data_IF_597485960491
#
_entry.id   IF_597485960491
#
_cell.length_a   1.000
_cell.length_b   1.000
_cell.length_c   1.000
_cell.angle_alpha   90.00
_cell.angle_beta   90.00
_cell.angle_gamma   90.00
#
_symmetry.space_group_name_H-M   'P 1'
#
loop_
_entity.id
_entity.type
_entity.pdbx_description
1 polymer ?
#
# COMPACT_ATOMS: atom_id res chain seq x y z
N UNK A 1 -19.17 55.69 -17.24
CA UNK A 1 -18.04 56.31 -16.71
C UNK A 1 -17.26 55.04 -16.58
N UNK A 2 -16.40 54.51 -17.58
CA UNK A 2 -15.37 54.61 -18.53
C UNK A 2 -14.26 54.83 -17.58
N UNK A 3 -13.56 53.71 -17.37
CA UNK A 3 -12.09 53.80 -18.15
C UNK A 3 -11.50 52.56 -18.18
N UNK A 4 -11.12 52.04 -19.35
CA UNK A 4 -10.07 51.00 -19.71
C UNK A 4 -8.12 51.44 -18.99
N UNK A 5 -8.48 50.00 -18.85
CA UNK A 5 -6.07 50.53 -18.79
C UNK A 5 -5.71 48.43 -19.28
N UNK A 6 -5.25 48.83 -20.18
CA UNK A 6 -4.36 48.08 -20.95
C UNK A 6 -3.12 48.10 -20.80
N UNK A 7 -1.97 47.02 -21.04
CA UNK A 7 -0.61 46.86 -21.18
C UNK A 7 -0.27 45.59 -20.81
N UNK A 8 0.01 44.69 -21.65
CA UNK A 8 1.01 45.09 -22.79
C UNK A 8 2.39 44.36 -22.22
N UNK A 9 2.38 42.60 -22.64
CA UNK A 9 3.20 42.14 -23.26
C UNK A 9 4.89 41.85 -22.44
N UNK A 10 5.69 40.75 -22.42
CA UNK A 10 6.88 40.98 -22.10
C UNK A 10 7.93 39.63 -22.38
N UNK A 11 7.55 39.36 -23.53
CA UNK A 11 8.30 37.74 -24.01
C UNK A 11 9.91 38.03 -24.17
N UNK A 12 10.45 37.02 -23.75
CA UNK A 12 11.95 37.00 -24.17
C UNK A 12 12.31 35.41 -23.76
N UNK A 13 12.61 35.17 -24.62
CA UNK A 13 13.37 33.89 -25.55
C UNK A 13 14.72 34.37 -25.06
N UNK A 14 15.36 33.45 -24.91
CA UNK A 14 16.65 32.91 -25.34
C UNK A 14 17.72 32.00 -24.47
N UNK A 15 17.97 30.50 -24.53
CA UNK A 15 18.88 29.92 -25.35
C UNK A 15 19.68 28.69 -25.40
N UNK A 16 19.10 27.41 -26.03
CA UNK A 16 20.21 26.31 -26.03
C UNK A 16 21.03 26.40 -25.46
N UNK A 17 21.72 25.48 -24.93
CA UNK A 17 23.24 24.91 -25.12
C UNK A 17 23.46 23.07 -25.00
N UNK A 18 23.36 22.54 -26.53
CA UNK A 18 24.04 20.92 -26.01
C UNK A 18 25.28 21.19 -25.65
N UNK A 19 25.70 20.29 -25.12
CA UNK A 19 27.04 19.53 -25.89
C UNK A 19 27.32 18.59 -24.34
N UNK A 20 27.31 17.44 -25.11
CA UNK A 20 28.12 16.57 -25.70
C UNK A 20 29.55 15.68 -24.21
N UNK A 21 28.84 14.72 -25.09
CA UNK A 21 30.23 12.98 -25.55
C UNK A 21 31.56 12.56 -24.38
N UNK A 22 31.63 11.80 -24.14
CA UNK A 22 32.69 10.82 -24.55
C UNK A 22 32.75 9.89 -23.27
N UNK A 23 32.86 8.38 -23.36
CA UNK A 23 33.47 7.19 -24.00
C UNK A 23 34.47 7.16 -23.06
N UNK A 24 34.67 5.87 -22.85
CA UNK A 24 35.51 4.84 -23.27
C UNK A 24 36.17 4.01 -22.23
N UNK A 25 35.54 3.03 -22.70
CA UNK A 25 36.18 1.81 -23.17
C UNK A 25 37.34 0.83 -22.15
N UNK A 26 36.74 -0.47 -22.50
CA UNK A 26 38.04 -1.41 -22.61
C UNK A 26 38.61 -2.08 -21.31
N UNK A 27 39.28 -2.81 -21.03
CA UNK A 27 39.35 -3.91 -21.50
C UNK A 27 39.43 -5.70 -20.74
N UNK A 28 39.08 -6.56 -20.79
CA UNK A 28 39.74 -7.70 -21.64
C UNK A 28 41.27 -8.37 -20.68
N UNK A 29 40.70 -8.90 -19.99
CA UNK A 29 42.03 -10.45 -19.97
C UNK A 29 41.29 -11.88 -19.44
N UNK A 30 41.52 -12.87 -20.75
CA UNK A 30 41.06 -13.67 -20.50
C UNK A 30 42.56 -14.55 -20.01
N UNK A 31 42.74 -15.64 -18.93
CA UNK A 31 43.58 -16.66 -19.02
C UNK A 31 43.42 -18.19 -18.60
N UNK A 32 44.01 -19.26 -19.24
CA UNK A 32 43.22 -20.68 -19.39
C UNK A 32 43.93 -21.24 -18.43
N UNK A 33 43.65 -22.26 -18.22
CA UNK A 33 44.61 -23.83 -17.51
C UNK A 33 44.00 -24.65 -16.25
N UNK A 34 43.76 -25.71 -16.61
CA UNK A 34 43.94 -26.90 -15.49
C UNK A 34 42.88 -27.66 -15.63
N UNK A 35 43.47 -28.61 -16.19
CA UNK A 35 42.47 -29.94 -16.02
C UNK A 35 42.89 -30.68 -15.11
N UNK A 36 41.86 -31.45 -14.56
CA UNK A 36 42.01 -32.41 -13.16
C UNK A 36 40.42 -33.35 -13.13
N UNK A 37 40.66 -34.12 -13.73
CA UNK A 37 40.06 -35.56 -14.34
C UNK A 37 40.18 -35.95 -13.00
N UNK A 38 39.38 -36.51 -12.49
CA UNK A 38 38.97 -37.83 -11.16
C UNK A 38 37.17 -38.09 -11.24
N UNK A 39 37.18 -39.14 -12.16
CA UNK A 39 35.92 -39.88 -11.61
C UNK A 39 35.45 -40.26 -10.35
N UNK A 40 34.26 -40.05 -10.07
CA UNK A 40 33.99 -40.51 -8.72
C UNK A 40 32.36 -40.65 -8.67
N UNK A 41 31.98 -41.92 -8.33
CA UNK A 41 30.95 -42.43 -8.63
C UNK A 41 29.35 -42.01 -8.26
N UNK A 42 28.60 -41.85 -8.74
CA UNK A 42 27.49 -41.36 -8.26
C UNK A 42 27.38 -42.07 -7.55
N UNK A 43 26.16 -41.66 -6.07
CA UNK A 43 25.16 -41.70 -5.32
C UNK A 43 24.01 -40.94 -5.90
N UNK A 44 22.74 -41.09 -6.43
CA UNK A 44 22.14 -40.87 -6.78
C UNK A 44 21.10 -40.35 -5.41
N UNK A 45 21.52 -39.32 -4.67
CA UNK A 45 19.77 -38.97 -3.81
C UNK A 45 19.05 -38.36 -4.38
N UNK A 46 18.31 -39.46 -3.84
CA UNK A 46 16.60 -38.95 -4.24
C UNK A 46 16.45 -37.84 -3.34
N UNK A 47 16.78 -36.33 -4.08
CA UNK A 47 15.92 -35.52 -3.22
C UNK A 47 14.03 -35.40 -3.14
N UNK A 48 13.79 -35.94 -2.08
CA UNK A 48 12.50 -36.08 -1.45
C UNK A 48 12.23 -34.45 -1.65
N UNK A 49 11.14 -34.44 -2.48
CA UNK A 49 10.49 -32.69 -2.93
C UNK A 49 9.61 -32.91 -1.36
N UNK A 50 10.04 -32.36 -0.58
CA UNK A 50 9.15 -31.76 0.55
C UNK A 50 8.04 -30.53 0.27
N UNK A 51 7.39 -31.57 -0.39
CA UNK A 51 6.36 -30.24 -0.68
C UNK A 51 5.88 -29.64 1.34
N UNK A 52 6.92 -28.56 0.98
CA UNK A 52 6.18 -27.49 2.47
C UNK A 52 4.95 -27.17 1.97
N UNK A 53 3.70 -27.73 2.57
CA UNK A 53 2.27 -27.12 2.41
C UNK A 53 3.12 -25.95 3.20
N UNK A 54 2.56 -25.13 2.29
CA UNK A 54 2.43 -23.06 2.83
C UNK A 54 1.80 -23.40 4.30
N UNK A 55 2.40 -23.35 5.33
CA UNK A 55 2.12 -22.77 6.35
C UNK A 55 1.52 -21.28 6.09
N UNK A 56 -0.15 -21.34 6.69
CA UNK A 56 -0.68 -19.99 6.54
C UNK A 56 -0.27 -18.84 7.27
N UNK A 57 -0.49 -17.71 7.15
CA UNK A 57 -0.05 -16.53 7.64
C UNK A 57 -0.26 -16.74 9.62
N UNK A 58 0.97 -16.71 10.13
CA UNK A 58 0.73 -17.00 11.66
C UNK A 58 -0.46 -15.80 12.06
N UNK A 59 -1.52 -16.19 12.97
CA UNK A 59 -2.49 -15.22 13.45
C UNK A 59 -3.62 -14.81 12.93
N UNK A 60 -3.51 -15.60 11.63
CA UNK A 60 -4.56 -14.83 10.74
C UNK A 60 -6.01 -16.11 10.77
N UNK A 61 -6.79 -14.63 10.78
CA UNK A 61 -8.48 -15.64 10.47
C UNK A 61 -9.50 -14.76 10.00
N UNK A 62 -10.72 -16.01 9.49
CA UNK A 62 -11.72 -14.65 8.91
C UNK A 62 -12.59 -13.58 9.98
N UNK A 63 -12.25 -14.01 11.17
CA UNK A 63 -12.92 -13.23 12.15
C UNK A 63 -12.61 -12.08 12.35
N UNK A 64 -13.65 -11.08 12.49
CA UNK A 64 -13.25 -9.41 13.13
C UNK A 64 -11.46 -9.68 13.90
N UNK A 65 -10.91 -8.28 13.49
CA UNK A 65 -9.77 -8.28 14.42
C UNK A 65 -9.74 -6.45 14.44
N UNK A 66 -9.48 -6.39 15.78
CA UNK A 66 -9.40 -4.89 16.75
C UNK A 66 -8.89 -4.74 17.61
N UNK A 67 -8.66 -3.46 17.96
CA UNK A 67 -7.30 -3.32 18.75
C UNK A 67 -7.93 -1.55 19.50
N UNK A 68 -7.40 -1.24 20.40
CA UNK A 68 -8.25 0.31 20.43
C UNK A 68 -6.97 1.54 20.05
N UNK A 69 -7.06 2.46 20.00
CA UNK A 69 -5.97 3.38 20.51
C UNK A 69 -4.86 3.61 21.17
N UNK A 70 -3.73 3.42 20.62
CA UNK A 70 -2.29 4.06 21.88
C UNK A 70 -1.56 5.49 21.37
N UNK A 71 -2.24 6.46 22.61
CA UNK A 71 -1.91 7.96 21.98
C UNK A 71 -2.96 8.40 22.35
N UNK A 72 -2.78 9.76 22.77
CA UNK A 72 -4.02 11.14 22.62
C UNK A 72 -4.18 12.03 21.72
N UNK A 73 -4.08 11.58 20.37
CA UNK A 73 -4.32 12.44 19.46
C UNK A 73 -4.74 11.84 18.02
N UNK A 74 -5.07 12.36 17.01
CA UNK A 74 -5.86 11.83 16.00
C UNK A 74 -4.58 11.57 14.80
N UNK A 75 -4.11 10.05 14.62
CA UNK A 75 -3.41 9.77 13.61
C UNK A 75 -3.53 10.01 12.08
N UNK A 76 -2.95 11.26 11.64
CA UNK A 76 -2.70 11.71 9.98
C UNK A 76 -2.44 10.57 9.31
N UNK A 77 -3.43 10.13 8.61
CA UNK A 77 -3.01 9.58 7.41
C UNK A 77 -1.99 10.08 6.59
N UNK A 78 -0.68 9.56 6.01
CA UNK A 78 -0.19 10.05 5.11
C UNK A 78 -0.19 8.94 3.77
N UNK A 79 -0.16 7.86 3.70
CA UNK A 79 0.27 7.19 2.95
C UNK A 79 -0.68 5.72 2.85
N UNK A 80 -1.14 5.62 1.87
CA UNK A 80 -1.88 3.84 1.76
C UNK A 80 -0.66 2.82 0.19
N UNK A 81 -0.81 2.24 0.69
CA UNK A 81 -0.05 1.11 -0.47
C UNK A 81 -0.67 -0.20 -0.30
N UNK A 82 -0.47 -0.89 -1.41
CA UNK A 82 -0.48 -2.35 -1.67
C UNK A 82 0.54 -2.86 -2.24
N UNK A 83 0.72 -4.21 -2.28
CA UNK A 83 1.70 -5.42 -2.72
C UNK A 83 1.47 -6.42 -2.65
N UNK A 84 2.10 -7.54 -3.55
CA UNK A 84 2.57 -9.12 -3.05
C UNK A 84 3.55 -9.22 -2.36
N UNK A 85 3.31 -10.53 -1.60
CA UNK A 85 4.39 -10.48 -1.20
C UNK A 85 4.10 -12.50 -1.10
N UNK A 86 5.18 -13.24 -0.50
CA UNK A 86 4.91 -14.63 -0.92
C UNK A 86 4.30 -15.27 0.08
N UNK A 87 2.94 -15.57 -0.41
CA UNK A 87 2.20 -16.31 0.49
C UNK A 87 0.95 -15.36 1.41
N UNK A 88 0.93 -14.02 0.56
CA UNK A 88 -0.10 -12.98 1.27
C UNK A 88 0.06 -11.87 0.40
N UNK A 89 -1.01 -10.87 0.33
CA UNK A 89 -1.22 -9.52 -0.52
C UNK A 89 -1.10 -8.70 0.94
N UNK A 90 -1.16 -7.41 0.89
CA UNK A 90 -0.31 -6.56 1.94
C UNK A 90 -1.16 -4.91 1.61
N UNK A 91 -1.44 -4.61 2.89
CA UNK A 91 -2.37 -3.00 2.74
C UNK A 91 -1.89 -2.59 3.99
N UNK A 92 -0.93 -1.05 3.48
CA UNK A 92 -0.54 -0.54 4.56
C UNK A 92 -0.78 1.01 4.16
N UNK A 93 -1.43 1.23 5.92
CA UNK A 93 -1.57 2.60 6.27
C UNK A 93 -0.48 3.31 7.22
N UNK A 94 0.05 4.15 6.33
CA UNK A 94 1.01 4.93 7.27
C UNK A 94 0.71 6.04 8.06
N UNK A 95 0.77 6.67 9.45
CA UNK A 95 0.43 7.69 9.74
C UNK A 95 1.69 8.89 10.03
N UNK A 96 1.81 10.10 10.10
CA UNK A 96 2.82 10.71 10.67
C UNK A 96 2.39 10.64 12.27
N UNK A 97 4.08 10.76 12.72
CA UNK A 97 3.92 10.92 14.19
C UNK A 97 3.93 9.47 14.79
N UNK A 98 3.78 9.67 16.42
CA UNK A 98 3.71 8.27 16.74
C UNK A 98 2.29 7.59 17.10
N UNK A 99 1.11 8.82 17.03
CA UNK A 99 0.13 8.27 16.78
C UNK A 99 -0.32 7.19 16.67
N UNK A 100 -0.82 5.63 17.58
CA UNK A 100 -1.38 4.79 16.70
C UNK A 100 -3.11 4.94 17.25
N UNK A 101 -3.67 4.77 15.88
CA UNK A 101 -4.96 4.40 15.77
C UNK A 101 -5.45 3.40 16.09
N UNK A 102 -6.66 3.12 16.95
CA UNK A 102 -7.49 2.02 17.34
C UNK A 102 -7.77 1.32 15.39
N UNK A 103 -8.06 0.47 15.94
CA UNK A 103 -8.90 -0.12 14.06
C UNK A 103 -9.93 -1.44 14.61
N UNK A 104 -10.71 -1.49 13.59
CA UNK A 104 -11.49 -2.42 13.16
C UNK A 104 -11.87 -3.09 11.51
N UNK A 105 -11.39 -4.22 11.52
CA UNK A 105 -10.86 -4.74 10.60
C UNK A 105 -12.43 -5.92 10.09
N UNK A 106 -12.95 -6.30 9.32
CA UNK A 106 -13.75 -7.25 9.27
C UNK A 106 -14.20 -7.60 8.33
N UNK A 107 -14.85 -8.89 7.61
CA UNK A 107 -15.73 -8.84 6.17
C UNK A 107 -16.66 -8.71 6.57
N UNK A 108 -17.51 -7.72 5.96
CA UNK A 108 -18.53 -7.25 5.54
C UNK A 108 -19.72 -7.89 4.38
N UNK A 109 -21.05 -8.39 4.57
CA UNK A 109 -21.35 -9.08 3.64
C UNK A 109 -22.53 -7.95 3.39
N UNK A 110 -23.14 -8.00 2.07
CA UNK A 110 -24.23 -6.73 1.35
C UNK A 110 -22.59 -5.53 0.63
N UNK A 111 -23.53 -4.84 0.66
CA UNK A 111 -22.96 -3.53 -0.78
C UNK A 111 -22.01 -3.10 0.99
N UNK A 112 -20.86 -2.13 0.00
CA UNK A 112 -19.88 -1.11 0.79
C UNK A 112 -20.57 0.11 0.51
N UNK A 113 -20.73 0.90 1.87
CA UNK A 113 -21.66 1.79 2.41
C UNK A 113 -20.28 3.09 2.29
N UNK A 114 -20.76 4.39 1.97
CA UNK A 114 -19.60 5.44 2.41
C UNK A 114 -20.25 6.14 4.00
N UNK A 115 -19.13 5.90 4.72
CA UNK A 115 -19.89 7.15 5.66
C UNK A 115 -20.15 7.80 6.08
N UNK A 116 -21.33 8.42 6.85
CA UNK A 116 -22.23 9.38 7.19
C UNK A 116 -23.26 9.72 6.13
N UNK A 117 -22.61 9.29 5.00
CA UNK A 117 -24.33 9.25 3.54
C UNK A 117 -25.04 7.98 3.74
N UNK A 118 -24.31 6.59 3.83
CA UNK A 118 -24.84 6.07 3.69
C UNK A 118 -25.31 5.27 2.32
N UNK A 119 -24.27 5.89 1.58
CA UNK A 119 -24.39 5.38 0.06
C UNK A 119 -23.66 4.44 -0.60
N UNK A 120 -24.13 3.72 -1.33
CA UNK A 120 -23.32 2.68 -1.72
C UNK A 120 -22.43 3.44 -2.62
N UNK A 121 -21.18 2.67 -2.56
CA UNK A 121 -19.64 2.60 -2.96
C UNK A 121 -19.18 1.61 -3.76
N UNK A 122 -18.94 1.75 -4.97
CA UNK A 122 -18.39 1.13 -6.24
C UNK A 122 -17.50 0.23 -5.56
N UNK A 123 -17.20 -0.66 -5.52
CA UNK A 123 -16.02 -1.67 -4.82
C UNK A 123 -16.25 -2.71 -6.16
N UNK A 124 -15.14 -3.40 -6.68
CA UNK A 124 -15.08 -4.36 -7.63
C UNK A 124 -14.30 -5.39 -6.30
N UNK A 125 -15.29 -6.69 -6.72
CA UNK A 125 -14.89 -7.91 -5.77
C UNK A 125 -16.08 -8.80 -5.73
N UNK A 126 -15.56 -9.86 -5.10
CA UNK A 126 -16.74 -10.84 -4.64
C UNK A 126 -16.77 -10.92 -3.12
N UNK A 127 -15.59 -10.56 -2.23
CA UNK A 127 -16.16 -10.12 -1.20
C UNK A 127 -14.96 -9.25 -0.90
N UNK A 128 -15.79 -8.31 0.31
CA UNK A 128 -15.24 -7.16 0.89
C UNK A 128 -14.77 -7.16 1.84
N UNK A 129 -13.97 -6.25 2.55
CA UNK A 129 -13.25 -6.22 4.01
C UNK A 129 -13.55 -4.57 4.38
N UNK A 130 -14.11 -4.65 5.09
CA UNK A 130 -13.77 -3.23 5.94
C UNK A 130 -13.03 -2.97 6.59
N UNK A 131 -12.09 -1.77 6.82
CA UNK A 131 -11.07 -1.49 7.88
C UNK A 131 -11.52 -0.04 8.09
N UNK A 132 -11.79 0.10 9.70
CA UNK A 132 -12.23 1.38 9.94
C UNK A 132 -11.02 1.65 11.33
N UNK A 133 -10.47 3.23 11.28
CA UNK A 133 -9.38 3.26 11.95
C UNK A 133 -10.05 4.75 13.13
N UNK A 134 -9.65 4.80 13.79
CA UNK A 134 -9.98 5.87 15.10
C UNK A 134 -9.50 6.17 16.09
N UNK A 135 -9.15 7.38 16.58
CA UNK A 135 -9.39 8.30 16.13
C UNK A 135 -8.19 8.43 14.77
N UNK A 136 -8.43 8.55 13.74
CA UNK A 136 -7.34 9.34 12.56
C UNK A 136 -8.50 9.77 11.19
N UNK A 137 -7.47 10.44 10.47
CA UNK A 137 -7.72 11.37 9.66
C UNK A 137 -6.44 11.51 8.50
N UNK A 138 -7.13 11.90 7.06
CA UNK A 138 -6.11 12.62 6.01
C UNK A 138 -6.19 13.80 6.29
N UNK A 139 -7.00 14.63 7.36
CA UNK A 139 -7.20 16.01 7.21
C UNK A 139 -6.85 16.16 8.80
N UNK A 140 -5.76 17.49 9.05
CA UNK A 140 -5.14 17.65 10.13
C UNK A 140 -6.25 19.36 10.58
N UNK A 141 -6.73 18.79 11.49
CA UNK A 141 -8.24 19.70 12.14
C UNK A 141 -7.44 20.73 13.29
N UNK A 142 -6.66 20.54 13.97
CA UNK A 142 -6.15 20.93 14.82
C UNK A 142 -5.16 21.84 14.84
N UNK A 143 -4.93 22.13 13.46
CA UNK A 143 -4.23 23.04 12.55
C UNK A 143 -4.97 24.66 12.63
N UNK A 144 -4.14 26.04 12.52
CA UNK A 144 -5.09 27.27 12.85
C UNK A 144 -6.21 26.98 11.32
N UNK A 145 -5.31 26.06 10.27
CA UNK A 145 -6.32 26.39 9.00
C UNK A 145 -5.80 24.47 8.65
N UNK A 146 -7.02 24.66 7.66
CA UNK A 146 -7.24 22.70 7.38
C UNK A 146 -5.74 22.48 6.59
N UNK A 147 -5.26 21.42 7.22
CA UNK A 147 -4.02 20.98 6.48
C UNK A 147 -4.40 19.43 6.02
N UNK A 148 -4.47 19.64 4.50
CA UNK A 148 -4.42 17.93 3.89
C UNK A 148 -3.31 17.18 4.18
N UNK A 149 -3.28 16.60 4.90
CA UNK A 149 -2.18 15.54 5.31
C UNK A 149 -1.66 14.52 4.03
N UNK A 150 -2.93 13.77 3.74
CA UNK A 150 -2.90 12.46 2.51
C UNK A 150 -3.61 13.57 1.41
N UNK A 151 -2.55 13.40 0.26
CA UNK A 151 -3.17 13.78 -1.00
C UNK A 151 -3.07 12.67 -1.90
N UNK A 152 -3.28 11.57 -1.35
CA UNK A 152 -3.24 10.10 -2.58
C UNK A 152 -4.65 10.42 -2.88
N UNK A 153 -5.22 9.26 -3.76
CA UNK A 153 -6.06 8.92 -4.43
C UNK A 153 -7.23 8.46 -3.43
N UNK A 154 -8.61 8.62 -3.25
CA UNK A 154 -9.22 7.74 -2.55
C UNK A 154 -9.55 6.29 -3.42
N UNK A 155 -9.12 6.16 -4.56
CA UNK A 155 -9.08 4.70 -4.56
C UNK A 155 -7.93 4.01 -5.23
N UNK A 156 -7.14 3.16 -4.58
CA UNK A 156 -5.89 2.91 -4.54
C UNK A 156 -5.25 2.50 -6.15
N UNK A 157 -4.46 1.83 -6.76
CA UNK A 157 -4.27 1.35 -8.06
C UNK A 157 -3.75 0.34 -7.58
N UNK A 158 -4.72 -0.59 -8.17
CA UNK A 158 -3.99 -2.32 -7.43
C UNK A 158 -3.75 -3.08 -8.64
N UNK A 159 -4.35 -2.48 -9.88
CA UNK A 159 -3.68 -3.66 -10.83
C UNK A 159 -2.46 -3.60 -11.39
N UNK A 160 -2.19 -4.96 -11.07
CA UNK A 160 -0.35 -5.59 -11.44
C UNK A 160 0.59 -5.46 -10.00
N UNK A 161 -0.15 -4.85 -9.12
CA UNK A 161 0.26 -4.92 -7.74
C UNK A 161 0.10 -6.30 -6.74
N UNK A 162 -1.56 -6.37 -7.04
CA UNK A 162 -2.24 -7.64 -6.58
C UNK A 162 -2.77 -8.40 -7.30
N UNK A 163 -2.88 -9.60 -6.97
CA UNK A 163 -4.35 -10.58 -7.43
C UNK A 163 -5.58 -10.76 -6.90
N UNK A 164 -5.57 -11.29 -5.45
CA UNK A 164 -6.72 -11.22 -4.44
C UNK A 164 -7.14 -10.52 -4.61
N UNK A 165 -6.54 -8.71 -3.71
CA UNK A 165 -7.19 -7.20 -4.04
C UNK A 165 -7.50 -6.89 -4.97
N UNK A 166 -8.56 -6.97 -5.61
CA UNK A 166 -9.14 -6.13 -6.66
C UNK A 166 -9.28 -4.86 -6.81
N UNK A 167 -9.70 -4.24 -5.57
CA UNK A 167 -9.96 -2.59 -5.46
C UNK A 167 -9.55 -2.10 -4.06
N UNK A 168 -9.28 -0.88 -3.86
CA UNK A 168 -9.30 -0.40 -2.19
C UNK A 168 -9.82 1.26 -2.45
N UNK A 169 -10.45 1.18 -1.89
CA UNK A 169 -11.26 2.57 -2.20
C UNK A 169 -11.45 3.14 -0.20
N UNK A 170 -11.49 4.57 0.04
CA UNK A 170 -11.95 4.95 1.17
C UNK A 170 -13.32 5.26 1.26
N UNK A 171 -13.79 5.24 2.01
CA UNK A 171 -15.30 5.17 2.28
C UNK A 171 -15.49 5.89 3.14
N UNK A 172 -14.81 6.49 3.68
CA UNK A 172 -14.99 7.75 4.56
C UNK A 172 -13.90 8.40 5.54
N UNK A 173 -13.81 9.60 5.79
CA UNK A 173 -13.00 10.41 6.48
C UNK A 173 -13.77 11.72 7.13
N UNK A 174 -14.55 11.22 8.35
CA UNK A 174 -15.56 12.05 9.26
C UNK A 174 -14.90 12.14 10.14
N UNK A 175 -15.03 13.09 11.13
CA UNK A 175 -15.17 12.81 12.65
C UNK A 175 -14.32 12.23 13.00
N UNK A 176 -13.06 12.47 12.68
CA UNK A 176 -11.54 11.32 13.02
C UNK A 176 -12.22 9.75 12.76
N UNK A 177 -12.88 9.37 12.21
CA UNK A 177 -13.06 8.05 11.78
C UNK A 177 -12.38 8.15 10.02
N UNK A 178 -11.68 7.00 9.72
CA UNK A 178 -11.12 7.14 8.67
C UNK A 178 -11.57 5.59 8.15
N UNK A 179 -12.15 5.24 7.00
CA UNK A 179 -12.96 4.21 6.55
C UNK A 179 -12.30 3.43 4.92
N UNK A 180 -11.63 2.11 5.05
CA UNK A 180 -11.50 1.94 3.50
C UNK A 180 -12.22 0.77 3.42
N UNK A 181 -12.07 0.35 2.12
CA UNK A 181 -12.90 -0.90 1.85
C UNK A 181 -11.69 -1.77 0.82
N UNK A 182 -11.75 -2.69 0.72
CA UNK A 182 -11.01 -3.66 -0.15
C UNK A 182 -12.14 -4.44 -0.63
N UNK A 183 -11.78 -4.53 -1.77
CA UNK A 183 -12.78 -5.91 -2.77
C UNK A 183 -11.54 -6.49 -2.47
N UNK A 184 -11.91 -8.16 -3.11
CA UNK A 184 -11.05 -9.34 -3.12
C UNK A 184 -11.98 -10.08 -4.00
N UNK A 185 -11.19 -10.96 -4.29
CA UNK A 185 -11.77 -12.19 -5.51
C UNK A 185 -12.45 -13.13 -4.50
N UNK A 186 -12.26 -13.69 -3.33
CA UNK A 186 -12.51 -14.51 -2.17
C UNK A 186 -12.43 -13.48 -1.05
N UNK A 187 -12.79 -14.30 0.19
CA UNK A 187 -12.83 -14.33 1.51
C UNK A 187 -11.93 -15.19 1.71
N UNK A 188 -11.18 -14.93 2.42
CA UNK A 188 -9.73 -15.32 3.27
C UNK A 188 -9.16 -14.95 4.37
N UNK A 189 -8.57 -15.58 5.23
CA UNK A 189 -8.00 -15.50 6.46
C UNK A 189 -6.98 -14.18 6.21
N UNK A 190 -7.14 -12.98 7.02
CA UNK A 190 -6.31 -12.25 7.22
C UNK A 190 -5.31 -11.85 8.55
N UNK A 191 -4.45 -10.74 9.05
CA UNK A 191 -4.43 -10.50 10.33
C UNK A 191 -3.85 -9.21 10.00
N UNK A 192 -3.92 -8.25 11.63
CA UNK A 192 -3.76 -6.95 10.87
C UNK A 192 -2.19 -6.76 12.54
N UNK A 193 -1.73 -6.12 11.80
CA UNK A 193 -0.26 -5.49 12.62
C UNK A 193 -0.31 -4.02 12.96
N UNK A 194 0.29 -3.84 14.13
CA UNK A 194 0.62 -2.48 14.20
C UNK A 194 1.79 -1.49 14.56
N UNK A 195 2.56 -1.51 13.76
CA UNK A 195 4.26 -1.55 13.74
C UNK A 195 4.56 0.39 14.21
N UNK A 196 5.42 0.31 14.64
CA UNK A 196 5.65 1.99 15.05
C UNK A 196 7.13 2.36 14.05
N UNK A 197 7.29 3.63 13.96
CA UNK A 197 8.82 3.99 13.57
C UNK A 197 8.50 3.68 12.14
N UNK A 198 8.04 3.69 11.29
CA UNK A 198 6.85 4.78 11.51
C UNK A 198 5.79 4.08 11.75
N UNK A 199 4.86 5.06 12.24
CA UNK A 199 3.11 4.54 12.76
C UNK A 199 2.75 3.30 11.68
N UNK A 200 2.25 2.23 11.54
CA UNK A 200 1.29 1.87 10.08
C UNK A 200 0.68 0.99 11.04
N UNK A 201 -0.82 0.88 10.11
CA UNK A 201 -1.41 -0.18 10.62
C UNK A 201 -1.47 -1.64 9.22
N UNK A 202 -0.53 -2.17 9.15
CA UNK A 202 -0.61 -3.03 8.07
C UNK A 202 -1.88 -4.60 7.94
N UNK A 203 -2.16 -4.79 7.12
CA UNK A 203 -3.00 -5.67 6.71
C UNK A 203 -2.69 -6.73 5.66
N UNK A 204 -2.36 -8.06 6.41
CA UNK A 204 -2.15 -9.07 5.62
C UNK A 204 -3.12 -9.86 4.86
N UNK A 205 -3.72 -10.48 3.71
CA UNK A 205 -4.41 -11.66 3.51
C UNK A 205 -3.78 -12.19 3.15
N UNK A 206 -4.26 -13.67 3.06
CA UNK A 206 -3.23 -14.89 2.69
C UNK A 206 -3.63 -15.25 1.59
N UNK A 207 -2.50 -15.70 0.35
CA UNK A 207 -3.26 -15.74 -0.67
C UNK A 207 -3.54 -17.57 -1.40
N UNK A 208 -4.20 -18.02 -1.72
CA UNK A 208 -4.32 -19.37 -1.59
C UNK A 208 -2.93 -20.28 -2.56
#
# INVERSE_FOLDING_TARGET
MTACGSGSSGSKDVTTSAADASSSSSSTTASAGGEGSTTSEGTATTTTATSTTAAGLPDASEAQHSAPADGTGTALLKTVRVGRNPGFERIVFEFEGDSMPGYRVQWIDGPVLADGSGEPVDVTGEAFLEMVMEPASGVDLSAPQLSIVYDGPDRIPVAGQTELITDLVRTGDFEAVLSWAAGTTEKVPFRVMRLKSPTRIVVDLETP
#
